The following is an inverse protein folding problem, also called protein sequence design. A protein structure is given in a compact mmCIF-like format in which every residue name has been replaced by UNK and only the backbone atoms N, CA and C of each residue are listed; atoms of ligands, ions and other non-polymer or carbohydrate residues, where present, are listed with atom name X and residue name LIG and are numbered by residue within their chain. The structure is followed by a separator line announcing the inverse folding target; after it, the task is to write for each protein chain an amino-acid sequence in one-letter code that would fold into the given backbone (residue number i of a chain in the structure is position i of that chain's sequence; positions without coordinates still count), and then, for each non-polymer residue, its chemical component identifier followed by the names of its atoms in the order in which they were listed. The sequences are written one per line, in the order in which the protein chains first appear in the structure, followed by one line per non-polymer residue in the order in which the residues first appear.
data_IF_674350382903
#
_entry.id   IF_674350382903
#
_cell.length_a   1.000
_cell.length_b   1.000
_cell.length_c   1.000
_cell.angle_alpha   90.00
_cell.angle_beta   90.00
_cell.angle_gamma   90.00
#
_symmetry.space_group_name_H-M   'P 1'
#
loop_
_entity.id
_entity.type
_entity.pdbx_description
1 polymer ?
#
# COMPACT_ATOMS: atom_id res chain seq x y z
N UNK A 1 15.52 4.74 40.27
CA UNK A 1 16.96 3.97 40.84
C UNK A 1 16.45 3.00 42.07
N UNK A 2 17.35 1.58 41.78
CA UNK A 2 16.68 0.85 42.59
C UNK A 2 17.56 0.78 43.74
N UNK A 3 17.08 0.94 45.14
CA UNK A 3 18.25 0.76 46.38
C UNK A 3 18.66 -0.54 46.34
N UNK A 4 18.17 -1.28 45.93
CA UNK A 4 19.33 -3.16 46.01
C UNK A 4 20.38 -3.35 45.07
N UNK A 5 20.61 -2.30 44.45
CA UNK A 5 21.55 -2.21 43.39
C UNK A 5 22.61 -0.98 43.41
N UNK A 6 24.03 -1.40 43.06
CA UNK A 6 24.58 -0.15 43.19
C UNK A 6 24.91 0.24 42.50
N UNK A 7 25.49 1.49 42.05
CA UNK A 7 25.50 2.94 41.25
C UNK A 7 25.39 2.19 40.26
N UNK A 8 26.28 1.64 39.60
CA UNK A 8 27.10 0.81 38.08
C UNK A 8 26.03 0.29 37.62
N UNK A 9 25.11 -0.83 38.62
CA UNK A 9 24.03 -1.93 37.95
C UNK A 9 23.19 -0.78 37.65
N UNK A 10 22.70 -0.03 38.24
CA UNK A 10 21.50 1.02 38.02
C UNK A 10 21.94 1.63 37.10
N UNK A 11 23.00 2.45 36.31
CA UNK A 11 23.31 2.73 35.32
C UNK A 11 23.80 1.70 33.97
N UNK A 12 23.98 0.70 34.34
CA UNK A 12 24.23 -0.26 32.51
C UNK A 12 22.33 -0.48 32.72
N UNK A 13 21.62 -0.47 33.92
CA UNK A 13 20.13 -1.03 33.77
C UNK A 13 19.45 0.55 32.86
N UNK A 14 19.67 1.18 32.86
CA UNK A 14 19.36 2.91 32.25
C UNK A 14 19.39 3.14 30.97
N UNK A 15 20.68 2.43 30.47
CA UNK A 15 21.76 2.23 29.38
C UNK A 15 20.78 1.21 28.54
N UNK A 16 20.58 0.14 28.74
CA UNK A 16 19.89 -0.66 28.65
C UNK A 16 18.81 -0.79 28.50
N UNK A 17 17.81 0.37 28.62
CA UNK A 17 16.39 1.02 28.83
C UNK A 17 16.25 2.10 27.97
N UNK A 18 17.22 2.49 27.74
CA UNK A 18 17.46 3.98 26.47
C UNK A 18 17.78 3.18 25.20
N UNK A 19 18.57 2.49 25.25
CA UNK A 19 18.96 1.50 23.92
C UNK A 19 17.68 0.76 23.93
N UNK A 20 17.19 0.32 23.87
CA UNK A 20 16.27 -0.57 24.11
C UNK A 20 15.05 0.55 23.36
N UNK A 21 14.48 1.77 24.05
CA UNK A 21 13.78 2.43 23.61
C UNK A 21 14.24 3.29 22.78
N UNK A 22 15.23 3.68 22.24
CA UNK A 22 16.10 4.33 21.01
C UNK A 22 15.86 3.38 19.50
N UNK A 23 15.91 2.05 20.05
CA UNK A 23 15.97 1.00 18.59
C UNK A 23 14.16 0.80 18.37
N UNK A 24 13.56 0.64 19.14
CA UNK A 24 12.23 0.91 19.45
C UNK A 24 11.15 2.02 18.59
N UNK A 25 12.15 3.18 19.14
CA UNK A 25 11.85 4.51 18.24
C UNK A 25 11.76 4.29 16.57
N UNK A 26 13.32 3.82 16.30
CA UNK A 26 13.22 3.77 15.00
C UNK A 26 12.55 2.59 14.31
N UNK A 27 12.04 1.36 14.80
CA UNK A 27 11.41 0.72 14.51
C UNK A 27 10.01 1.08 13.89
N UNK A 28 9.48 1.70 15.57
CA UNK A 28 8.14 2.17 14.62
C UNK A 28 7.97 3.01 14.08
N UNK A 29 9.05 4.00 13.43
CA UNK A 29 9.34 5.08 12.98
C UNK A 29 9.10 4.41 11.40
N UNK A 30 9.35 3.35 11.06
CA UNK A 30 9.79 2.47 9.47
C UNK A 30 8.22 1.98 9.63
N UNK A 31 7.71 1.23 10.36
CA UNK A 31 6.45 0.64 10.59
C UNK A 31 5.12 1.47 10.05
N UNK A 32 5.32 3.08 11.01
CA UNK A 32 4.27 4.25 10.64
C UNK A 32 4.45 4.30 9.27
N UNK A 33 5.53 4.55 8.50
CA UNK A 33 5.80 4.85 7.11
C UNK A 33 5.27 3.92 6.61
N UNK A 34 5.63 3.11 6.26
CA UNK A 34 4.79 1.33 6.04
C UNK A 34 3.14 1.32 5.51
N UNK A 35 3.04 1.50 7.11
CA UNK A 35 1.36 1.75 7.39
C UNK A 35 0.46 2.68 6.64
N UNK A 36 1.64 4.23 6.92
CA UNK A 36 0.75 5.19 6.09
C UNK A 36 0.68 5.13 4.33
N UNK A 37 1.95 4.32 3.64
CA UNK A 37 1.96 3.82 2.15
C UNK A 37 0.97 3.07 2.46
N UNK A 38 1.05 1.70 2.44
CA UNK A 38 -0.33 1.14 2.41
C UNK A 38 -1.60 1.46 2.74
N UNK A 39 -1.90 2.68 3.65
CA UNK A 39 -3.10 3.25 3.60
C UNK A 39 -3.26 3.88 2.43
N UNK A 40 -2.26 4.74 1.94
CA UNK A 40 -2.65 5.53 0.56
C UNK A 40 -2.72 4.76 -0.60
N UNK A 41 -2.18 3.58 -0.60
CA UNK A 41 -2.61 2.13 -1.95
C UNK A 41 -3.99 1.94 -1.57
N UNK A 42 -4.38 1.78 -0.64
CA UNK A 42 -5.85 1.24 -0.52
C UNK A 42 -7.01 2.24 -0.62
N UNK A 43 -6.35 3.26 -0.07
CA UNK A 43 -7.85 4.23 -0.18
C UNK A 43 -7.48 4.67 -2.14
N UNK A 44 -6.48 4.87 -2.85
CA UNK A 44 -6.51 4.77 -4.52
C UNK A 44 -6.58 3.61 -4.95
N UNK A 45 -7.18 2.60 -4.64
CA UNK A 45 -7.65 0.98 -4.90
C UNK A 45 -9.84 1.59 -4.88
N UNK A 46 -9.71 2.07 -3.34
CA UNK A 46 -11.17 2.68 -3.16
C UNK A 46 -11.50 3.36 -4.19
N UNK A 47 -10.96 4.70 -4.64
CA UNK A 47 -11.32 5.60 -5.13
C UNK A 47 -11.57 5.00 -6.58
N UNK A 48 -10.92 4.10 -7.29
CA UNK A 48 -10.84 3.35 -8.32
C UNK A 48 -11.89 2.69 -8.17
N UNK A 49 -12.17 2.03 -7.44
CA UNK A 49 -13.56 1.29 -6.99
C UNK A 49 -14.39 1.80 -7.73
N UNK A 50 -14.83 3.01 -6.59
CA UNK A 50 -16.01 4.34 -6.73
C UNK A 50 -16.15 4.94 -8.24
N UNK A 51 -14.92 4.98 -9.04
CA UNK A 51 -14.95 5.25 -9.87
C UNK A 51 -15.11 4.66 -11.24
N UNK A 52 -15.18 3.21 -11.19
CA UNK A 52 -15.32 2.29 -12.13
C UNK A 52 -16.73 2.38 -12.30
N UNK A 53 -16.57 1.90 -13.91
CA UNK A 53 -18.06 2.19 -14.65
C UNK A 53 -18.31 0.64 -15.28
N UNK A 54 -17.46 -0.16 -15.33
CA UNK A 54 -17.82 -0.99 -16.08
C UNK A 54 -16.90 -2.21 -15.33
N UNK A 55 -17.89 -3.93 -15.68
CA UNK A 55 -17.26 -4.82 -15.06
C UNK A 55 -16.23 -5.02 -14.89
N UNK A 56 -15.23 -5.07 -15.97
CA UNK A 56 -14.08 -5.16 -16.20
C UNK A 56 -12.76 -4.55 -15.85
N UNK A 57 -13.14 -2.86 -15.07
CA UNK A 57 -12.39 -2.33 -14.42
C UNK A 57 -12.50 -2.84 -13.03
N UNK A 58 -13.40 -3.26 -13.17
CA UNK A 58 -13.36 -3.95 -11.48
C UNK A 58 -12.75 -5.43 -11.33
N UNK A 59 -12.67 -6.14 -12.42
CA UNK A 59 -12.10 -7.16 -12.47
C UNK A 59 -10.78 -7.27 -12.63
N UNK A 60 -10.31 -6.37 -13.07
CA UNK A 60 -8.93 -5.92 -13.74
C UNK A 60 -8.21 -5.54 -11.58
N UNK A 61 -9.08 -4.42 -11.07
CA UNK A 61 -8.89 -4.24 -9.63
C UNK A 61 -8.62 -5.10 -8.93
N UNK A 62 -9.47 -6.16 -8.89
CA UNK A 62 -9.67 -7.45 -8.31
C UNK A 62 -8.51 -8.06 -8.48
N UNK A 63 -7.73 -8.37 -9.97
CA UNK A 63 -7.22 -9.06 -9.93
C UNK A 63 -5.07 -8.70 -9.37
N UNK A 64 -5.60 -7.20 -9.22
CA UNK A 64 -4.72 -6.72 -8.62
C UNK A 64 -4.77 -6.79 -6.99
N UNK A 65 -5.39 -6.66 -6.69
CA UNK A 65 -5.37 -7.31 -5.03
C UNK A 65 -5.40 -8.40 -4.33
N UNK A 66 -5.51 -9.43 -6.05
CA UNK A 66 -5.01 -11.05 -5.68
C UNK A 66 -3.67 -10.91 -5.96
N UNK A 67 -3.31 -9.99 -6.54
CA UNK A 67 -1.46 -10.38 -7.08
C UNK A 67 -1.02 -9.36 -5.60
N UNK A 68 -1.65 -8.31 -5.33
CA UNK A 68 -0.81 -7.84 -3.61
C UNK A 68 -1.51 -8.85 -2.55
N UNK A 69 -1.79 -9.63 -2.50
CA UNK A 69 -2.30 -10.48 -1.34
C UNK A 69 -3.04 -10.11 -0.65
N UNK A 70 -3.87 -8.95 -0.65
CA UNK A 70 -4.98 -8.66 -0.26
C UNK A 70 -6.37 -9.43 -0.61
N UNK A 71 -6.62 -10.34 -1.22
CA UNK A 71 -7.60 -10.97 -0.98
C UNK A 71 -6.85 -12.50 -1.48
N UNK A 72 -7.75 -13.37 -1.36
CA UNK A 72 -7.49 -14.99 -1.65
C UNK A 72 -8.42 -15.58 -2.52
N UNK A 73 -7.44 -16.11 -3.07
CA UNK A 73 -8.22 -16.49 -4.29
C UNK A 73 -9.39 -18.02 -3.81
N UNK A 74 -10.25 -17.91 -3.74
CA UNK A 74 -11.13 -18.81 -3.67
C UNK A 74 -11.27 -19.63 -5.25
N UNK A 75 -10.35 -20.92 -4.77
CA UNK A 75 -10.21 -22.12 -5.42
C UNK A 75 -11.88 -22.70 -6.12
N UNK A 76 -12.30 -21.73 -7.15
CA UNK A 76 -13.28 -21.90 -8.48
C UNK A 76 -12.86 -22.57 -8.97
N UNK A 77 -12.41 -23.60 -9.76
CA UNK A 77 -11.89 -23.88 -10.80
C UNK A 77 -13.00 -23.35 -12.23
N UNK A 78 -13.62 -22.21 -11.99
CA UNK A 78 -13.71 -21.57 -13.65
C UNK A 78 -12.24 -20.94 -14.05
N UNK A 79 -12.16 -21.70 -14.96
CA UNK A 79 -11.11 -20.92 -16.06
C UNK A 79 -10.99 -19.40 -16.13
N UNK A 80 -10.52 -18.26 -15.74
CA UNK A 80 -10.51 -17.36 -15.75
C UNK A 80 -10.72 -16.46 -17.06
N UNK A 81 -11.47 -16.05 -17.56
CA UNK A 81 -11.96 -15.37 -19.08
C UNK A 81 -10.76 -14.42 -19.20
N UNK A 82 -9.44 -14.57 -20.01
CA UNK A 82 -9.01 -12.90 -20.01
C UNK A 82 -9.49 -12.23 -19.96
N UNK A 83 -9.29 -11.75 -19.24
CA UNK A 83 -10.20 -10.06 -18.74
C UNK A 83 -9.34 -8.87 -20.10
N UNK A 84 -10.00 -8.96 -21.12
CA UNK A 84 -9.72 -7.85 -21.73
C UNK A 84 -9.20 -6.24 -21.26
N UNK A 85 -8.24 -5.76 -21.05
CA UNK A 85 -7.44 -4.98 -20.10
C UNK A 85 -8.71 -3.35 -20.79
N UNK A 86 -8.57 -2.76 -19.44
CA UNK A 86 -9.46 -1.87 -19.85
C UNK A 86 -8.42 -1.03 -20.62
N UNK A 87 -9.34 0.34 -21.66
CA UNK A 87 -8.30 1.44 -21.79
C UNK A 87 -7.82 2.77 -21.16
N UNK A 88 -6.81 3.39 -20.80
CA UNK A 88 -7.14 4.72 -19.88
C UNK A 88 -7.71 5.56 -20.21
N UNK A 89 -8.33 6.32 -19.48
CA UNK A 89 -8.88 8.03 -20.03
C UNK A 89 -8.08 8.96 -20.45
N UNK A 90 -8.54 9.49 -21.89
CA UNK A 90 -8.11 10.43 -22.46
C UNK A 90 -8.90 11.45 -22.07
N UNK A 91 -7.82 12.97 -22.14
CA UNK A 91 -8.28 14.22 -22.03
C UNK A 91 -7.51 14.72 -23.04
N UNK A 92 -7.94 15.92 -23.39
CA UNK A 92 -7.37 16.78 -24.16
C UNK A 92 -7.44 18.17 -23.35
N UNK A 93 -6.43 18.82 -23.38
CA UNK A 93 -5.77 20.28 -22.55
C UNK A 93 -6.80 21.29 -23.57
N UNK A 94 -6.62 22.56 -22.92
CA UNK A 94 -6.90 23.88 -23.94
C UNK A 94 -5.50 23.97 -24.58
N UNK A 95 -4.81 23.38 -24.07
CA UNK A 95 -3.57 23.64 -25.59
C UNK A 95 -3.22 22.76 -26.36
N UNK A 96 -4.60 21.67 -26.60
CA UNK A 96 -3.86 20.49 -27.35
C UNK A 96 -3.28 19.47 -27.01
N UNK A 97 -3.12 19.45 -25.88
CA UNK A 97 -2.34 18.11 -25.20
C UNK A 97 -3.24 17.37 -24.90
N UNK A 98 -2.89 15.76 -25.22
CA UNK A 98 -3.26 14.60 -24.73
C UNK A 98 -2.48 14.19 -23.29
N UNK A 99 -3.71 14.38 -22.39
CA UNK A 99 -3.38 14.01 -21.20
C UNK A 99 -3.99 12.17 -21.09
N UNK A 100 -3.27 11.13 -20.80
CA UNK A 100 -3.54 9.63 -20.39
C UNK A 100 -3.93 9.91 -18.77
N UNK A 101 -4.82 9.37 -17.83
CA UNK A 101 -5.17 9.08 -16.78
C UNK A 101 -5.36 7.42 -16.89
N UNK A 102 -4.88 6.53 -15.83
CA UNK A 102 -4.76 5.16 -15.56
C UNK A 102 -6.35 5.13 -14.82
N UNK A 103 -6.91 4.15 -14.83
CA UNK A 103 -8.09 3.73 -14.36
C UNK A 103 -7.49 2.89 -13.26
N UNK A 104 -7.03 2.58 -12.95
CA UNK A 104 -5.79 1.53 -11.28
C UNK A 104 -4.92 1.41 -11.54
N UNK A 105 -4.02 1.32 -10.34
CA UNK A 105 -2.75 1.72 -10.41
C UNK A 105 -1.67 0.78 -11.16
N UNK A 106 -1.98 -0.02 -12.00
CA UNK A 106 -1.44 -0.68 -12.92
C UNK A 106 -1.38 -0.19 -13.93
N UNK A 107 -2.51 0.77 -14.77
CA UNK A 107 -2.37 1.24 -15.76
C UNK A 107 -1.71 2.95 -15.30
N UNK A 108 -1.87 3.47 -14.73
CA UNK A 108 -0.53 4.10 -14.00
C UNK A 108 0.57 3.84 -14.12
N UNK A 109 0.80 2.64 -13.36
CA UNK A 109 2.33 2.35 -13.82
C UNK A 109 2.88 1.89 -15.32
N UNK A 110 2.22 1.65 -15.87
CA UNK A 110 2.20 1.34 -17.26
C UNK A 110 2.33 2.96 -18.03
N UNK A 111 1.65 3.86 -17.45
CA UNK A 111 2.05 5.03 -18.51
C UNK A 111 3.16 6.24 -17.73
N UNK A 112 3.82 5.30 -16.60
CA UNK A 112 5.35 6.07 -15.98
C UNK A 112 6.03 5.89 -16.72
#
# INVERSE_FOLDING_TARGET
MDINKTPSENIQSLYKKYNKLKTRKSELSSQISSAKEELMYLQNVMLSIESSESLNELEEIRTELYSEGYLKLKTSSKKVKAIQASAPMQFISSDNITILVGKNNKQNDELT
#
